data_IF_529697835180
#
_entry.id   IF_529697835180
#
_cell.length_a   1.000
_cell.length_b   1.000
_cell.length_c   1.000
_cell.angle_alpha   90.00
_cell.angle_beta   90.00
_cell.angle_gamma   90.00
#
_symmetry.space_group_name_H-M   'P 1'
#
loop_
_entity.id
_entity.type
_entity.pdbx_description
1 polymer ?
#
# COMPACT_ATOMS: atom_id res chain seq x y z
N UNK A 1 -6.88 6.88 -9.40
CA UNK A 1 -6.60 7.19 -11.04
C UNK A 1 -5.45 8.46 -11.18
N UNK A 2 -6.32 9.31 -10.79
CA UNK A 2 -5.32 11.06 -10.79
C UNK A 2 -4.18 11.02 -10.40
N UNK A 3 -4.07 10.43 -8.83
CA UNK A 3 -2.72 10.51 -7.89
C UNK A 3 -1.94 9.59 -8.55
N UNK A 4 -2.37 8.24 -8.77
CA UNK A 4 -1.15 7.40 -9.62
C UNK A 4 -0.57 7.53 -10.76
N UNK A 5 -1.54 8.40 -11.30
CA UNK A 5 -0.81 9.56 -13.02
C UNK A 5 -0.08 10.37 -12.71
N UNK A 6 0.18 11.46 -11.68
CA UNK A 6 1.02 12.70 -10.98
C UNK A 6 2.01 11.63 -10.49
N UNK A 7 2.35 10.75 -9.90
CA UNK A 7 3.09 9.74 -8.89
C UNK A 7 4.00 9.41 -10.24
N UNK A 8 3.39 8.35 -11.27
CA UNK A 8 3.85 8.31 -11.96
C UNK A 8 5.12 9.30 -12.83
N UNK A 9 4.26 10.02 -13.47
CA UNK A 9 4.81 11.28 -14.17
C UNK A 9 6.04 11.68 -13.19
N UNK A 10 5.96 11.67 -12.17
CA UNK A 10 7.48 12.00 -10.92
C UNK A 10 8.43 10.82 -11.03
N UNK A 11 7.73 9.90 -11.15
CA UNK A 11 8.79 8.31 -11.48
C UNK A 11 9.35 8.78 -12.60
N UNK A 12 8.47 8.98 -13.81
CA UNK A 12 9.25 8.83 -14.96
C UNK A 12 10.63 10.13 -14.60
N UNK A 13 10.27 11.31 -14.51
CA UNK A 13 10.96 12.54 -14.52
C UNK A 13 12.66 12.36 -13.49
N UNK A 14 12.22 11.39 -12.70
CA UNK A 14 13.61 10.80 -12.25
C UNK A 14 13.95 9.54 -12.81
N UNK A 15 13.80 9.37 -14.12
CA UNK A 15 14.53 8.34 -14.88
C UNK A 15 13.77 6.85 -14.68
N UNK A 16 12.32 6.56 -13.54
CA UNK A 16 12.26 5.47 -13.86
C UNK A 16 11.76 4.91 -15.12
N UNK A 17 11.15 3.47 -15.11
CA UNK A 17 10.40 2.27 -15.99
C UNK A 17 8.69 2.77 -14.97
N UNK A 18 7.88 2.99 -15.50
CA UNK A 18 6.78 3.20 -14.34
C UNK A 18 5.51 2.09 -14.69
N UNK A 19 5.45 0.81 -14.41
CA UNK A 19 4.06 0.26 -14.34
C UNK A 19 2.72 0.80 -13.76
N UNK A 20 1.54 0.94 -13.65
CA UNK A 20 0.06 1.17 -13.04
C UNK A 20 -0.35 0.43 -13.69
N UNK A 21 -0.83 -1.08 -13.08
CA UNK A 21 -2.13 -1.99 -13.34
C UNK A 21 -3.24 -1.26 -12.70
N UNK A 22 -4.12 -1.59 -13.50
CA UNK A 22 -5.63 -1.45 -13.06
C UNK A 22 -5.71 -2.86 -11.63
N UNK A 23 -5.94 -2.47 -10.29
CA UNK A 23 -6.53 -3.48 -9.90
C UNK A 23 -7.77 -4.58 -10.42
N UNK A 24 -7.57 -5.50 -9.84
CA UNK A 24 -8.83 -6.46 -10.01
C UNK A 24 -9.94 -5.83 -9.08
N UNK A 25 -11.15 -6.15 -10.34
CA UNK A 25 -12.31 -5.39 -10.22
C UNK A 25 -12.58 -3.61 -10.41
N UNK A 26 -10.90 -3.70 -11.17
CA UNK A 26 -11.16 -2.02 -11.37
C UNK A 26 -10.35 -1.87 -12.86
N UNK A 27 -10.99 -0.67 -13.27
CA UNK A 27 -10.91 -0.01 -14.95
C UNK A 27 -10.74 -1.71 -15.72
N UNK A 28 -9.86 -1.67 -16.36
CA UNK A 28 -10.40 -3.06 -17.40
C UNK A 28 -9.69 -4.34 -16.90
N UNK A 29 -9.46 -4.70 -16.05
CA UNK A 29 -9.17 -5.95 -15.29
C UNK A 29 -10.12 -6.20 -15.26
N UNK A 30 -10.46 -7.55 -15.14
CA UNK A 30 -11.28 -8.79 -14.86
C UNK A 30 -11.81 -9.21 -13.00
N UNK A 31 -12.37 -9.36 -12.74
CA UNK A 31 -12.79 -10.25 -11.46
C UNK A 31 -14.09 -9.28 -10.71
N UNK A 32 -14.76 -9.67 -9.90
CA UNK A 32 -16.13 -9.14 -9.48
C UNK A 32 -15.72 -8.44 -7.67
N UNK A 33 -14.92 -8.19 -7.06
CA UNK A 33 -15.00 -7.75 -5.94
C UNK A 33 -13.12 -7.36 -6.06
N UNK A 34 -13.51 -6.51 -5.39
CA UNK A 34 -11.96 -5.77 -4.70
C UNK A 34 -12.42 -6.37 -2.89
N UNK A 35 -10.78 -6.69 -3.03
CA UNK A 35 -10.59 -7.45 -1.58
C UNK A 35 -9.79 -6.84 -0.46
N UNK A 36 -9.61 -5.05 -0.49
CA UNK A 36 -8.95 -4.28 -0.11
C UNK A 36 -8.17 -4.60 0.71
N UNK A 37 -7.01 -5.21 -0.31
CA UNK A 37 -5.41 -5.28 -0.41
C UNK A 37 -5.20 -6.79 -0.16
N UNK A 38 -6.12 -7.50 0.00
CA UNK A 38 -5.89 -9.02 -0.11
C UNK A 38 -5.23 -9.90 -1.20
N UNK A 39 -6.20 -9.77 -1.84
CA UNK A 39 -5.71 -10.57 -3.44
C UNK A 39 -4.98 -9.95 -4.04
N UNK A 40 -5.44 -8.75 -4.17
CA UNK A 40 -4.74 -7.32 -4.66
C UNK A 40 -2.89 -7.58 -4.46
N UNK A 41 -2.80 -7.86 -3.39
CA UNK A 41 -1.60 -8.25 -3.26
C UNK A 41 -0.85 -9.06 -3.80
N UNK A 42 -1.45 -10.66 -3.97
CA UNK A 42 -1.19 -11.53 -5.12
C UNK A 42 -1.04 -11.23 -6.22
N UNK A 43 -1.97 -10.23 -6.84
CA UNK A 43 -1.69 -9.40 -8.39
C UNK A 43 -0.50 -8.87 -8.81
N UNK A 44 -0.24 -8.28 -7.39
CA UNK A 44 1.11 -7.16 -7.83
C UNK A 44 2.48 -7.64 -7.52
N UNK A 45 2.15 -9.40 -6.58
CA UNK A 45 3.93 -10.41 -6.82
C UNK A 45 3.54 -10.92 -8.15
N UNK A 46 2.62 -11.17 -8.89
CA UNK A 46 2.41 -11.50 -10.48
C UNK A 46 2.97 -10.63 -11.36
N UNK A 47 2.31 -9.42 -11.03
CA UNK A 47 2.61 -8.99 -11.69
C UNK A 47 4.39 -8.05 -11.91
N UNK A 48 4.91 -8.17 -10.58
CA UNK A 48 6.36 -8.23 -10.30
C UNK A 48 6.89 -9.46 -10.90
N UNK A 49 6.62 -10.69 -10.81
CA UNK A 49 7.06 -11.55 -11.62
C UNK A 49 7.51 -11.66 -12.87
N UNK A 50 6.23 -10.65 -13.51
CA UNK A 50 6.37 -10.73 -14.82
C UNK A 50 6.89 -9.76 -15.95
N UNK A 51 7.21 -8.85 -14.58
CA UNK A 51 8.43 -7.58 -15.12
C UNK A 51 9.88 -8.31 -14.90
N UNK A 52 10.05 -9.24 -13.81
CA UNK A 52 11.11 -9.62 -13.74
C UNK A 52 11.33 -10.83 -14.98
N UNK A 53 10.47 -11.33 -15.55
CA UNK A 53 10.86 -11.91 -16.76
C UNK A 53 11.07 -11.49 -18.02
N UNK A 54 10.57 -10.30 -18.22
CA UNK A 54 10.66 -9.37 -18.95
C UNK A 54 12.20 -8.70 -18.72
N UNK A 55 12.56 -8.16 -17.91
CA UNK A 55 13.66 -7.72 -17.42
C UNK A 55 14.65 -8.11 -16.38
N UNK A 56 14.85 -9.27 -16.50
CA UNK A 56 15.66 -9.90 -15.53
C UNK A 56 16.60 -9.22 -14.93
N UNK A 57 17.06 -7.57 -14.86
CA UNK A 57 18.19 -7.21 -14.18
C UNK A 57 17.47 -5.96 -13.84
N UNK A 58 16.12 -6.19 -13.68
CA UNK A 58 15.20 -4.72 -13.41
C UNK A 58 15.12 -4.90 -11.80
N UNK A 59 15.38 -3.83 -11.05
CA UNK A 59 14.84 -3.54 -10.07
C UNK A 59 13.80 -2.97 -9.71
N UNK A 60 12.95 -3.09 -8.70
CA UNK A 60 11.69 -2.82 -9.20
C UNK A 60 10.34 -2.49 -7.26
N UNK A 61 10.88 -1.12 -7.11
CA UNK A 61 9.72 -0.63 -6.38
C UNK A 61 8.54 -0.84 -5.97
N UNK A 62 8.09 -0.93 -5.09
CA UNK A 62 6.13 -0.98 -5.19
C UNK A 62 5.76 -0.13 -4.23
N UNK A 63 4.94 1.02 -5.10
CA UNK A 63 4.38 2.28 -4.66
C UNK A 63 3.08 2.20 -4.70
N UNK A 64 2.42 2.34 -2.98
CA UNK A 64 0.80 2.33 -3.24
C UNK A 64 0.30 3.55 -2.43
N UNK A 65 -1.01 3.72 -3.02
CA UNK A 65 -1.14 4.65 -1.68
C UNK A 65 -2.54 4.05 -1.68
N UNK A 66 -3.54 4.76 -0.38
CA UNK A 66 -4.77 3.84 0.46
C UNK A 66 -4.14 2.40 0.03
N UNK A 67 -5.91 2.45 -0.61
CA UNK A 67 -5.70 0.53 -0.53
C UNK A 67 -5.06 0.02 -1.14
N UNK A 68 -4.39 0.52 -2.14
CA UNK A 68 -2.62 0.64 -2.91
C UNK A 68 -1.46 0.17 -1.93
N UNK A 69 -2.01 1.19 -1.23
CA UNK A 69 -0.59 1.06 0.08
C UNK A 69 -1.02 -0.25 0.92
N UNK A 70 -2.05 -0.82 1.57
CA UNK A 70 -2.29 -1.63 1.99
C UNK A 70 -1.86 -2.95 1.25
N UNK A 71 -2.16 -2.93 -0.04
CA UNK A 71 -1.77 -3.82 -1.42
C UNK A 71 -0.04 -4.31 -1.13
N UNK A 72 0.43 -3.31 -1.37
CA UNK A 72 2.31 -3.49 -1.37
C UNK A 72 2.63 -3.60 -0.50
N UNK A 73 2.28 -3.07 1.05
CA UNK A 73 2.72 -3.83 2.36
C UNK A 73 1.85 -5.19 2.28
N UNK A 74 0.99 -5.82 2.23
CA UNK A 74 1.06 -6.83 1.91
C UNK A 74 1.76 -7.87 1.06
N UNK A 75 1.84 -7.07 -0.33
CA UNK A 75 3.15 -7.63 -1.12
C UNK A 75 4.30 -8.25 -0.57
N UNK A 76 4.66 -7.00 0.08
CA UNK A 76 5.88 -7.15 0.53
C UNK A 76 6.39 -8.17 1.66
N UNK A 77 5.27 -8.63 2.86
CA UNK A 77 5.36 -9.53 3.85
C UNK A 77 5.60 -11.21 3.22
N UNK A 78 4.62 -10.93 1.80
CA UNK A 78 4.36 -12.58 1.16
C UNK A 78 5.76 -13.11 0.87
N UNK A 79 5.88 -14.98 0.78
CA UNK A 79 7.14 -15.86 0.32
C UNK A 79 7.50 -15.76 -0.75
N UNK A 80 6.49 -15.55 -1.69
CA UNK A 80 6.68 -15.64 -2.90
C UNK A 80 6.86 -14.28 -3.56
N UNK A 81 7.09 -12.87 -3.22
CA UNK A 81 7.50 -11.84 -3.19
C UNK A 81 9.10 -11.95 -3.94
N UNK A 82 8.83 -12.08 -5.35
CA UNK A 82 10.24 -12.20 -6.75
C UNK A 82 11.65 -10.80 -5.87
N UNK A 83 13.11 -11.93 -5.62
CA UNK A 83 13.96 -10.76 -5.38
C UNK A 83 13.82 -9.40 -5.39
N UNK A 84 13.95 -9.17 -7.27
CA UNK A 84 13.51 -7.99 -8.27
C UNK A 84 13.10 -7.05 -7.32
N UNK A 85 11.98 -7.32 -6.35
CA UNK A 85 11.46 -6.33 -5.49
C UNK A 85 12.42 -5.84 -4.28
N UNK A 86 12.80 -5.02 -4.41
CA UNK A 86 14.00 -4.17 -3.76
C UNK A 86 13.35 -3.20 -2.33
N UNK A 87 12.31 -2.79 -2.53
CA UNK A 87 11.85 -1.19 -1.57
C UNK A 87 10.59 -1.28 -1.86
N UNK A 88 9.66 -0.81 -0.70
CA UNK A 88 7.92 -0.58 -0.86
C UNK A 88 8.14 0.71 -0.35
N UNK A 89 7.44 1.80 -0.69
CA UNK A 89 6.68 3.09 -0.68
C UNK A 89 5.64 2.66 -0.60
N UNK A 90 4.34 3.10 0.50
CA UNK A 90 3.35 3.13 1.02
C UNK A 90 2.92 4.44 1.56
N UNK A 91 1.36 4.82 0.71
CA UNK A 91 1.62 5.91 1.30
C UNK A 91 -0.28 5.94 1.86
N UNK A 92 -0.12 6.45 2.95
CA UNK A 92 -1.67 6.30 3.68
C UNK A 92 -1.92 5.23 3.85
N UNK A 93 -1.77 4.47 4.16
CA UNK A 93 -2.42 2.59 4.43
C UNK A 93 -2.63 2.82 5.18
N UNK A 94 -3.68 1.63 5.93
CA UNK A 94 -4.05 1.03 6.74
C UNK A 94 -4.07 -0.09 7.95
N UNK A 95 -4.19 -0.14 9.06
CA UNK A 95 -3.49 -1.26 9.82
C UNK A 95 -4.11 -2.84 9.55
N UNK A 96 -5.76 -2.70 8.98
CA UNK A 96 -6.42 -3.42 9.13
C UNK A 96 -8.00 -2.92 8.55
N UNK A 97 -8.58 -3.73 7.69
CA UNK A 97 -9.56 -3.25 6.73
C UNK A 97 -10.77 -3.30 7.52
N UNK A 98 -11.22 -4.27 8.79
CA UNK A 98 -12.01 -4.34 9.54
C UNK A 98 -12.16 -3.43 10.43
N UNK A 99 -10.94 -2.77 11.02
CA UNK A 99 -10.71 -2.13 12.23
C UNK A 99 -10.98 -0.75 11.85
N UNK A 100 -10.25 -0.63 10.53
CA UNK A 100 -11.06 0.56 9.48
C UNK A 100 -12.46 1.08 9.21
N UNK A 101 -13.47 -0.22 8.49
CA UNK A 101 -14.62 0.25 8.53
C UNK A 101 -15.46 0.58 9.57
N UNK A 102 -15.29 -0.08 10.61
CA UNK A 102 -15.71 -0.07 11.87
C UNK A 102 -15.62 1.56 12.42
N UNK A 103 -14.34 1.99 12.49
CA UNK A 103 -14.22 3.11 12.70
C UNK A 103 -14.99 4.26 12.04
N UNK A 104 -14.87 4.00 10.42
CA UNK A 104 -15.80 4.89 9.06
C UNK A 104 -17.23 4.63 9.91
N UNK A 105 -17.64 3.60 9.90
CA UNK A 105 -19.11 3.17 10.29
C UNK A 105 -20.03 4.17 11.86
N UNK A 106 -19.03 4.28 12.85
CA UNK A 106 -19.12 4.59 13.91
C UNK A 106 -19.13 6.28 13.65
N UNK A 107 -18.08 6.89 13.22
CA UNK A 107 -17.79 8.33 12.72
C UNK A 107 -18.70 8.94 11.78
N UNK A 108 -19.17 8.13 10.88
CA UNK A 108 -19.96 8.75 9.40
C UNK A 108 -21.29 8.60 9.60
N UNK A 109 -21.82 7.24 10.22
CA UNK A 109 -23.39 7.02 10.78
C UNK A 109 -23.81 6.76 12.04
N UNK A 110 -22.74 6.68 13.03
CA UNK A 110 -23.02 6.40 14.36
C UNK A 110 -23.72 4.73 14.59
N UNK A 111 -22.74 4.42 13.50
CA UNK A 111 -23.25 2.30 13.81
C UNK A 111 -22.16 2.07 14.26
N UNK A 112 -22.69 1.53 15.85
CA UNK A 112 -21.64 0.48 16.34
C UNK A 112 -21.37 -0.46 15.18
N UNK A 113 -19.79 -0.89 15.71
CA UNK A 113 -19.32 -2.29 14.98
C UNK A 113 -20.46 -3.59 15.18
N UNK A 114 -20.45 -3.83 16.53
CA UNK A 114 -21.15 -4.95 16.59
C UNK A 114 -23.06 -4.29 16.47
N UNK A 115 -24.15 -5.67 15.45
CA UNK A 115 -23.71 -6.74 15.25
C UNK A 115 -22.95 -6.51 13.63
N UNK A 116 -23.08 -5.40 12.82
CA UNK A 116 -22.92 -4.88 11.75
C UNK A 116 -21.71 -5.45 10.78
N UNK A 117 -20.50 -5.54 11.74
CA UNK A 117 -19.35 -5.95 10.96
C UNK A 117 -19.44 -7.51 10.99
N UNK A 118 -19.92 -8.05 11.88
CA UNK A 118 -20.28 -10.10 11.42
C UNK A 118 -21.01 -10.21 10.47
N UNK A 119 -22.10 -8.98 10.41
CA UNK A 119 -22.81 -9.63 9.55
C UNK A 119 -21.87 -9.13 8.14
N UNK A 120 -21.46 -7.65 8.01
CA UNK A 120 -20.63 -7.36 6.93
C UNK A 120 -19.90 -8.90 6.81
N UNK A 121 -18.54 -9.27 7.48
CA UNK A 121 -17.78 -10.26 7.41
C UNK A 121 -18.59 -11.74 6.84
N UNK A 122 -19.65 -12.16 7.66
CA UNK A 122 -19.96 -12.92 6.74
C UNK A 122 -20.51 -12.94 5.24
N UNK A 123 -21.10 -11.67 5.06
CA UNK A 123 -21.38 -11.43 4.12
C UNK A 123 -20.47 -11.41 2.72
N UNK A 124 -19.27 -10.98 3.10
CA UNK A 124 -17.88 -11.00 2.46
C UNK A 124 -17.55 -12.36 1.90
N UNK A 125 -17.23 -12.96 2.87
CA UNK A 125 -17.19 -14.97 2.79
C UNK A 125 -17.67 -15.11 1.82
N UNK A 126 -19.48 -15.31 2.18
CA UNK A 126 -20.15 -15.82 1.07
C UNK A 126 -20.05 -15.38 -0.37
N UNK A 127 -19.90 -13.92 -0.30
CA UNK A 127 -19.67 -13.22 -2.02
C UNK A 127 -18.50 -13.21 -2.93
N UNK A 128 -18.06 -12.73 -1.71
CA UNK A 128 -16.52 -12.74 -2.58
C UNK A 128 -15.12 -13.34 -2.30
N UNK A 129 -15.25 -14.56 -1.15
CA UNK A 129 -14.66 -15.59 -0.68
C UNK A 129 -13.73 -14.99 0.23
N UNK A 130 -13.69 -13.82 1.15
CA UNK A 130 -12.74 -13.71 1.81
C UNK A 130 -13.45 -12.66 2.99
N UNK A 131 -12.90 -13.07 4.48
CA UNK A 131 -12.87 -11.86 5.09
C UNK A 131 -12.52 -10.37 5.32
N UNK A 132 -12.98 -9.77 5.68
CA UNK A 132 -12.11 -8.32 6.11
C UNK A 132 -10.82 -8.60 6.62
N UNK A 133 -11.01 -9.47 7.62
CA UNK A 133 -9.34 -9.80 8.82
C UNK A 133 -8.75 -10.13 7.75
N UNK A 134 -8.79 -10.72 6.58
CA UNK A 134 -7.63 -10.95 6.11
C UNK A 134 -6.60 -9.90 5.16
N UNK A 135 -7.64 -8.90 5.03
CA UNK A 135 -6.97 -7.52 4.89
C UNK A 135 -6.34 -6.65 5.77
N UNK A 136 -5.18 -7.59 6.37
CA UNK A 136 -4.67 -7.16 7.54
C UNK A 136 -3.13 -6.56 7.25
N UNK A 137 -2.78 -5.54 6.81
CA UNK A 137 -1.16 -4.68 6.29
C UNK A 137 -0.44 -4.65 7.52
N UNK A 138 -0.86 -4.56 8.47
CA UNK A 138 0.28 -4.49 10.28
C UNK A 138 0.36 -6.37 10.57
N UNK A 139 -0.07 -7.39 10.39
CA UNK A 139 0.35 -8.35 10.15
C UNK A 139 1.40 -8.84 9.19
N UNK A 140 1.36 -8.23 7.75
CA UNK A 140 2.02 -8.25 6.62
C UNK A 140 3.61 -7.82 7.23
N UNK A 141 3.66 -6.49 7.30
CA UNK A 141 4.76 -5.91 8.09
C UNK A 141 5.52 -6.17 8.37
N UNK A 142 5.29 -7.13 9.34
CA UNK A 142 5.99 -7.93 11.00
C UNK A 142 7.12 -9.02 10.17
N UNK A 143 6.27 -9.32 8.85
CA UNK A 143 7.32 -10.59 8.00
C UNK A 143 7.76 -9.91 6.69
N UNK A 144 7.94 -8.57 6.57
CA UNK A 144 8.29 -7.76 5.27
C UNK A 144 9.85 -8.51 5.13
N UNK A 145 9.88 -8.51 3.43
CA UNK A 145 10.67 -9.13 3.31
C UNK A 145 11.81 -7.90 2.60
N UNK A 146 11.06 -6.45 2.08
CA UNK A 146 11.97 -5.67 1.80
C UNK A 146 12.43 -4.18 2.50
N UNK A 147 12.84 -3.10 2.25
CA UNK A 147 12.84 -1.89 3.32
C UNK A 147 11.65 -1.46 2.52
N UNK A 148 10.98 -0.78 3.87
CA UNK A 148 9.23 0.13 3.95
C UNK A 148 9.80 1.55 3.91
N UNK A 149 9.12 2.21 3.09
CA UNK A 149 8.82 3.71 3.06
C UNK A 149 7.44 4.27 3.56
N UNK A 150 7.08 4.58 4.87
CA UNK A 150 5.64 4.96 5.67
C UNK A 150 5.21 6.37 5.22
N UNK A 151 4.51 7.21 4.10
CA UNK A 151 4.42 8.36 4.19
C UNK A 151 2.80 8.18 4.82
N UNK A 152 2.27 9.33 5.54
CA UNK A 152 1.24 9.77 6.20
C UNK A 152 1.00 11.44 5.93
N UNK A 153 -0.23 11.79 5.89
CA UNK A 153 -0.39 13.47 6.06
C UNK A 153 -1.29 13.26 7.58
N UNK A 154 -0.64 14.04 8.51
CA UNK A 154 -1.09 14.37 9.75
C UNK A 154 -2.85 15.19 9.76
N UNK A 155 -2.94 15.46 8.38
CA UNK A 155 -4.80 15.75 8.76
C UNK A 155 -5.51 14.45 7.96
N UNK A 156 -4.92 13.35 7.51
CA UNK A 156 -5.83 12.45 7.44
C UNK A 156 -7.09 11.96 8.41
N UNK A 157 -8.58 12.19 8.05
CA UNK A 157 -9.76 11.44 8.79
C UNK A 157 -10.34 10.35 7.78
N UNK A 158 -9.59 9.88 7.08
CA UNK A 158 -10.05 8.65 6.39
C UNK A 158 -9.54 7.18 7.34
N UNK A 159 -8.23 8.01 6.88
CA UNK A 159 -7.28 6.94 7.76
C UNK A 159 -6.23 7.36 8.57
N UNK A 160 -6.39 7.60 10.35
CA UNK A 160 -5.78 7.95 11.21
C UNK A 160 -4.58 7.88 10.95
N UNK A 161 -3.46 9.11 11.44
CA UNK A 161 -2.22 8.66 11.49
C UNK A 161 -1.72 7.88 12.09
N UNK A 162 -2.15 7.88 13.41
CA UNK A 162 -1.30 6.71 14.20
C UNK A 162 -1.49 5.11 13.95
N UNK A 163 -2.52 4.91 13.03
CA UNK A 163 -2.46 3.94 11.95
C UNK A 163 -0.72 3.86 11.18
N UNK A 164 -0.08 4.69 10.92
CA UNK A 164 1.05 4.82 10.03
C UNK A 164 1.77 4.47 11.17
N UNK A 165 2.07 5.23 12.42
CA UNK A 165 2.93 4.97 13.73
C UNK A 165 2.84 3.38 13.56
N UNK A 166 1.69 2.93 14.43
CA UNK A 166 1.76 1.67 14.77
C UNK A 166 2.20 0.80 13.08
N UNK A 167 1.58 1.36 12.29
CA UNK A 167 2.63 0.02 10.98
C UNK A 167 3.87 0.06 11.25
N UNK A 168 4.77 1.11 11.50
CA UNK A 168 5.86 1.44 11.60
C UNK A 168 5.98 1.12 12.22
N UNK A 169 5.51 0.88 13.59
CA UNK A 169 6.25 0.11 15.46
C UNK A 169 6.45 -1.08 14.70
N UNK A 170 5.18 -2.00 14.21
CA UNK A 170 5.10 -3.49 13.80
C UNK A 170 5.65 -3.79 12.77
N UNK A 171 6.20 -3.36 11.72
CA UNK A 171 7.20 -3.62 10.67
C UNK A 171 8.71 -4.31 11.08
N UNK A 172 8.90 -5.34 10.67
CA UNK A 172 9.77 -6.13 10.92
C UNK A 172 10.85 -5.68 9.42
N UNK A 173 10.83 -4.79 8.95
CA UNK A 173 11.89 -5.00 7.40
C UNK A 173 12.93 -4.57 8.01
N UNK A 174 14.04 -4.90 6.48
CA UNK A 174 15.23 -4.67 6.85
C UNK A 174 16.00 -3.46 7.01
N UNK A 175 15.16 -2.24 6.44
CA UNK A 175 14.95 -1.18 6.69
C UNK A 175 13.80 -0.31 6.84
N UNK A 176 12.97 0.40 7.40
CA UNK A 176 11.93 1.32 7.59
C UNK A 176 12.42 2.81 8.13
N UNK A 177 10.99 3.61 7.45
CA UNK A 177 11.30 5.24 7.37
C UNK A 177 10.07 5.47 7.61
N UNK A 178 9.50 6.63 8.46
CA UNK A 178 8.44 7.24 8.32
C UNK A 178 8.63 8.63 8.40
N UNK A 179 7.59 8.81 6.91
CA UNK A 179 7.62 10.48 6.62
C UNK A 179 5.72 10.85 7.07
N UNK A 180 5.95 11.73 7.78
CA UNK A 180 4.48 12.57 8.31
C UNK A 180 4.84 13.79 7.68
N UNK A 181 3.72 13.97 6.74
CA UNK A 181 3.69 15.37 6.34
C UNK A 181 2.38 16.17 6.75
N UNK A 182 2.74 17.51 7.42
CA UNK A 182 1.99 18.31 7.95
C UNK A 182 0.57 18.71 7.17
N UNK A 183 -0.36 18.85 7.75
CA UNK A 183 -1.32 19.22 7.31
C UNK A 183 -2.28 18.64 5.92
N UNK A 184 -1.25 17.70 5.44
CA UNK A 184 -1.88 16.96 4.04
C UNK A 184 -3.21 16.18 4.65
N UNK A 185 -4.10 16.03 4.01
CA UNK A 185 -5.32 14.75 4.29
C UNK A 185 -5.15 14.10 3.09
N UNK A 186 -6.03 12.70 3.67
CA UNK A 186 -6.09 11.47 2.94
C UNK A 186 -5.54 11.74 1.24
N UNK A 187 -4.54 10.74 0.84
CA UNK A 187 -4.11 10.75 -0.40
C UNK A 187 -3.39 11.64 -1.03
N UNK A 188 -3.13 13.08 -0.04
CA UNK A 188 -2.73 13.93 -1.09
C UNK A 188 -1.18 14.57 -0.12
N UNK A 189 -0.83 13.56 0.19
CA UNK A 189 1.10 13.56 0.58
C UNK A 189 2.06 14.43 -0.50
N UNK A 190 2.00 13.93 -1.53
CA UNK A 190 2.77 14.20 -2.46
C UNK A 190 2.41 15.41 -3.23
N UNK A 191 0.91 15.93 -2.98
CA UNK A 191 0.70 17.81 -2.99
C UNK A 191 0.97 17.91 -2.13
N UNK A 192 0.37 18.11 -0.93
CA UNK A 192 0.76 19.00 -0.05
C UNK A 192 2.38 19.38 0.27
N UNK A 193 3.11 18.70 -0.03
CA UNK A 193 4.73 18.61 0.34
C UNK A 193 4.98 17.83 -1.01
N UNK A 194 5.21 18.24 -2.22
CA UNK A 194 5.94 17.60 -3.48
C UNK A 194 7.33 17.88 -2.74
N UNK A 195 8.41 18.62 -2.50
CA UNK A 195 9.42 18.44 -2.71
C UNK A 195 10.25 17.22 -1.55
N UNK A 196 9.57 17.60 -0.26
CA UNK A 196 9.68 16.12 0.59
C UNK A 196 9.42 15.33 0.44
N UNK A 197 8.63 15.35 -0.36
CA UNK A 197 7.34 13.61 -1.05
C UNK A 197 8.63 12.72 -1.78
N UNK A 198 8.82 13.32 -2.43
CA UNK A 198 9.91 12.58 -3.69
C UNK A 198 11.48 12.53 -3.30
N UNK A 199 11.55 13.82 -2.89
CA UNK A 199 12.58 14.16 -2.48
C UNK A 199 13.53 12.89 -1.04
N UNK A 200 12.51 12.70 -0.20
CA UNK A 200 12.21 11.25 0.68
C UNK A 200 12.21 10.00 -0.06
N UNK A 201 11.26 10.22 -0.69
CA UNK A 201 10.87 8.46 -1.83
C UNK A 201 12.46 7.94 -2.75
N UNK A 202 13.14 8.83 -2.93
CA UNK A 202 14.85 9.04 -3.77
C UNK A 202 15.59 8.80 -3.03
N UNK A 203 15.70 9.44 -2.01
CA UNK A 203 16.90 9.09 -0.87
C UNK A 203 16.62 7.66 -0.73
N UNK A 204 15.07 7.29 -0.25
CA UNK A 204 15.10 6.04 0.64
C UNK A 204 15.66 5.16 -0.60
N UNK A 205 14.87 5.14 -1.56
CA UNK A 205 15.57 3.68 -2.64
C UNK A 205 16.33 4.02 -3.72
N UNK A 206 17.33 4.76 -3.72
CA UNK A 206 18.21 4.77 -4.26
C UNK A 206 19.14 3.90 -4.27
N UNK A 207 19.68 3.84 -2.65
CA UNK A 207 20.69 2.55 -2.55
C UNK A 207 20.59 1.21 -2.87
N UNK A 208 19.26 0.79 -3.28
CA UNK A 208 18.91 -0.24 -3.59
C UNK A 208 18.50 -0.45 -5.28
N UNK A 209 18.72 0.95 -5.69
CA UNK A 209 18.62 0.81 -7.64
C UNK A 209 20.02 1.08 -7.97
N UNK A 210 21.09 1.38 -6.89
CA UNK A 210 22.63 1.07 -7.78
C UNK A 210 23.22 -0.44 -7.50
N UNK A 211 23.67 -0.87 -8.22
CA UNK A 211 24.42 -1.88 -8.30
C UNK A 211 25.44 -1.89 -6.97
N UNK A 212 25.48 -2.63 -5.95
CA UNK A 212 26.44 -2.73 -5.00
C UNK A 212 27.83 -2.97 -5.76
N UNK A 213 28.66 -1.88 -5.94
CA UNK A 213 29.88 -2.37 -6.39
C UNK A 213 30.55 -3.06 -5.63
#
# INVERSE_FOLDING_TARGET
QQNSYYIAEHYLSMGYHVLTPDLRASGLSGGRYLTLGYRESEDIVLWAKRVAEFYPQAKIVLHGVSMGAATVMMAAGREDLPSEVVAAVEDCGYTNADELIAMQMENSFGLPAFPAMNLLNWRCEKVAGFNLHDAAPIDAVRHARVPILFIHGTKDTLVPPNMAEQLYAAANAPKKELLMIPGAVHAAASQADQQTYFRTIRKFVQPYMEEQK
#
